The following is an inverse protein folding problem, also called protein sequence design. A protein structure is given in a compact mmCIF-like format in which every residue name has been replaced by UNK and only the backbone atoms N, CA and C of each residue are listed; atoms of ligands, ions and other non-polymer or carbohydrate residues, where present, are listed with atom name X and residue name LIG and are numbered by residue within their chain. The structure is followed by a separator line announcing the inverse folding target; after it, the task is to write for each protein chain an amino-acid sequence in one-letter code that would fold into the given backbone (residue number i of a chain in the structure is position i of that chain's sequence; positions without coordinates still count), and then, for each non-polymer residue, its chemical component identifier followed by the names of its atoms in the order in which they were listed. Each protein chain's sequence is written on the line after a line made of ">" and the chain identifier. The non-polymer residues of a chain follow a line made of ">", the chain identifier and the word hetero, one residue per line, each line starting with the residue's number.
data_IF_027272201221
#
_entry.id   IF_027272201221
#
_cell.length_a   1.000
_cell.length_b   1.000
_cell.length_c   1.000
_cell.angle_alpha   90.00
_cell.angle_beta   90.00
_cell.angle_gamma   90.00
#
_symmetry.space_group_name_H-M   'P 1'
#
loop_
_entity.id
_entity.type
_entity.pdbx_description
1 polymer ?
#
# COMPACT_ATOMS: atom_id res chain seq x y z
N UNK A 1 -45.63 -4.00 16.27
CA UNK A 1 -44.27 -4.39 15.91
C UNK A 1 -44.48 -5.20 14.69
N UNK A 2 -43.53 -4.73 14.03
CA UNK A 2 -43.03 -5.64 12.56
C UNK A 2 -41.76 -4.81 12.19
N UNK A 3 -40.97 -6.10 12.65
CA UNK A 3 -39.34 -5.62 12.31
C UNK A 3 -39.17 -6.14 11.48
N UNK A 4 -38.88 -4.70 9.98
CA UNK A 4 -38.80 -5.18 8.95
C UNK A 4 -36.77 -4.64 8.85
N UNK A 5 -35.94 -5.45 8.48
CA UNK A 5 -34.34 -5.71 8.97
C UNK A 5 -33.71 -4.55 7.79
N UNK A 6 -33.19 -3.49 7.92
CA UNK A 6 -32.08 -3.08 7.83
C UNK A 6 -31.61 -3.70 6.33
N UNK A 7 -31.90 -3.69 5.29
CA UNK A 7 -31.50 -4.24 4.25
C UNK A 7 -30.23 -3.31 3.46
N UNK A 8 -29.17 -3.64 4.23
CA UNK A 8 -27.52 -3.13 3.97
C UNK A 8 -27.22 -3.94 2.61
N UNK A 9 -28.04 -2.34 1.81
CA UNK A 9 -27.14 -2.40 0.25
C UNK A 9 -25.97 -1.66 0.36
N UNK A 10 -24.63 -2.21 0.52
CA UNK A 10 -23.44 -1.82 0.36
C UNK A 10 -23.36 -2.79 -0.96
N UNK A 11 -23.55 -1.72 -1.74
CA UNK A 11 -22.73 -2.23 -3.31
C UNK A 11 -21.61 -2.53 -3.12
N UNK A 12 -21.49 -3.29 -3.02
CA UNK A 12 -19.83 -4.09 -3.40
C UNK A 12 -19.06 -3.56 -4.63
N UNK A 13 -18.53 -2.60 -4.95
CA UNK A 13 -18.07 -2.24 -5.62
C UNK A 13 -16.51 -2.77 -6.39
N UNK A 14 -16.81 -4.07 -5.84
CA UNK A 14 -15.47 -4.66 -6.19
C UNK A 14 -14.66 -4.89 -7.88
N UNK A 15 -14.87 -4.00 -8.19
CA UNK A 15 -13.91 -3.81 -9.94
C UNK A 15 -13.17 -3.10 -9.67
N UNK A 16 -11.97 -3.61 -10.40
CA UNK A 16 -10.81 -2.65 -10.96
C UNK A 16 -9.89 -1.83 -10.14
N UNK A 17 -10.11 -1.76 -8.84
CA UNK A 17 -9.14 -1.01 -7.82
C UNK A 17 -7.48 -2.02 -7.65
N UNK A 18 -6.22 -1.29 -8.47
CA UNK A 18 -5.20 -1.63 -8.51
C UNK A 18 -4.77 -2.02 -7.09
N UNK A 19 -4.54 -3.02 -6.12
CA UNK A 19 -4.09 -2.96 -5.05
C UNK A 19 -3.18 -1.80 -4.69
N UNK A 20 -1.89 -1.68 -5.09
CA UNK A 20 -1.38 -0.70 -4.97
C UNK A 20 -1.84 1.07 -4.61
N UNK A 21 -2.74 1.14 -5.35
CA UNK A 21 -3.32 2.39 -5.09
C UNK A 21 -4.49 2.60 -3.71
N UNK A 22 -4.24 1.25 -3.04
CA UNK A 22 -4.84 1.40 -2.28
C UNK A 22 -4.16 2.39 -0.52
N UNK A 23 -4.63 3.32 -0.07
CA UNK A 23 -4.07 3.94 1.28
C UNK A 23 -2.92 3.05 2.12
N UNK A 24 -1.89 3.72 1.94
CA UNK A 24 -1.46 2.48 3.77
C UNK A 24 -2.23 2.23 4.86
N UNK A 25 -2.17 1.12 5.25
CA UNK A 25 -2.37 1.24 6.93
C UNK A 25 -1.96 0.32 7.63
N UNK A 26 -1.49 0.50 8.69
CA UNK A 26 -0.53 -0.55 9.53
C UNK A 26 -1.29 -1.98 9.76
N UNK A 27 -2.58 -1.08 10.05
CA UNK A 27 -3.68 -2.62 10.74
C UNK A 27 -3.95 -3.47 9.54
N UNK A 28 -4.04 -2.86 8.17
CA UNK A 28 -4.03 -3.91 7.48
C UNK A 28 -3.32 -4.62 6.42
N UNK A 29 -1.80 -4.10 6.57
CA UNK A 29 -1.02 -4.02 5.70
C UNK A 29 -0.67 -5.39 5.43
N UNK A 30 -0.82 -6.23 6.04
CA UNK A 30 -0.45 -7.59 5.80
C UNK A 30 -1.02 -8.33 4.53
N UNK A 31 -2.70 -8.18 5.00
CA UNK A 31 -3.63 -8.63 3.40
C UNK A 31 -3.48 -7.75 2.28
N UNK A 32 -2.98 -6.37 2.47
CA UNK A 32 -3.13 -5.50 1.31
C UNK A 32 -1.33 -5.97 0.40
N UNK A 33 -0.50 -6.06 1.19
CA UNK A 33 0.79 -6.45 0.59
C UNK A 33 0.14 -8.06 -0.22
N UNK A 34 -0.32 -8.97 0.53
CA UNK A 34 -0.43 -10.24 -0.20
C UNK A 34 -1.62 -10.30 -1.50
N UNK A 35 -2.60 -9.21 -1.33
CA UNK A 35 -3.14 -8.86 -2.34
C UNK A 35 -2.53 -8.00 -3.29
N UNK A 36 -1.45 -7.00 -3.24
CA UNK A 36 -0.61 -6.78 -3.94
C UNK A 36 0.67 -7.87 -4.86
N UNK A 37 1.10 -8.58 -3.98
CA UNK A 37 1.87 -10.32 -4.76
C UNK A 37 0.99 -10.75 -5.69
N UNK A 38 -0.14 -11.23 -5.28
CA UNK A 38 -0.95 -12.18 -6.38
C UNK A 38 -1.45 -10.77 -7.20
N UNK A 39 -1.59 -9.82 -6.91
CA UNK A 39 -1.88 -8.72 -8.08
C UNK A 39 -0.43 -9.14 -9.51
N UNK A 40 0.24 -9.40 -9.37
CA UNK A 40 2.24 -9.66 -9.47
C UNK A 40 1.60 -8.35 -10.18
N UNK A 41 1.39 -6.69 -10.04
CA UNK A 41 2.08 -5.63 -9.93
C UNK A 41 2.98 -5.00 -9.71
N UNK A 42 3.83 -5.92 -8.66
CA UNK A 42 5.28 -5.47 -7.98
C UNK A 42 6.08 -6.74 -8.98
N UNK A 43 7.28 -6.18 -9.02
CA UNK A 43 8.43 -8.03 -9.13
C UNK A 43 9.19 -7.71 -7.48
N UNK A 44 10.04 -8.33 -7.56
CA UNK A 44 10.41 -8.66 -6.29
C UNK A 44 11.35 -7.83 -6.50
N UNK A 45 11.83 -6.82 -7.33
CA UNK A 45 13.09 -5.71 -6.75
C UNK A 45 12.10 -4.78 -6.00
N UNK A 46 10.91 -3.99 -6.63
CA UNK A 46 9.92 -3.24 -6.09
C UNK A 46 9.41 -3.70 -5.05
N UNK A 47 9.21 -5.10 -4.43
CA UNK A 47 8.69 -6.08 -2.69
C UNK A 47 9.52 -4.87 -2.15
N UNK A 48 10.80 -5.77 -2.47
CA UNK A 48 12.31 -5.56 -1.31
C UNK A 48 12.48 -3.94 -1.29
N UNK A 49 12.50 -2.88 -1.90
CA UNK A 49 12.57 -2.21 -1.96
C UNK A 49 11.22 -0.89 -0.91
N UNK A 50 10.44 -1.36 -1.35
CA UNK A 50 9.52 -1.20 -0.23
C UNK A 50 9.35 -1.36 1.22
N UNK A 51 9.69 -2.62 1.07
CA UNK A 51 9.94 -3.15 2.78
C UNK A 51 11.37 -2.66 3.58
N UNK A 52 11.93 -2.17 2.55
CA UNK A 52 13.63 -1.62 2.68
C UNK A 52 13.12 -0.29 3.16
N UNK A 53 12.31 0.73 2.65
CA UNK A 53 11.91 2.01 2.99
C UNK A 53 10.76 1.94 3.93
N UNK A 54 9.96 1.02 4.48
CA UNK A 54 9.23 0.95 5.12
C UNK A 54 9.86 0.58 6.71
N UNK A 55 10.98 -0.12 6.53
CA UNK A 55 11.86 -0.37 7.89
C UNK A 55 12.66 1.41 8.35
N UNK A 56 13.25 1.72 7.08
CA UNK A 56 13.54 2.98 7.10
C UNK A 56 13.16 4.42 7.58
N UNK A 57 11.30 4.45 7.19
CA UNK A 57 10.59 5.43 7.70
C UNK A 57 10.49 4.81 8.76
N UNK A 58 10.09 3.92 9.71
CA UNK A 58 9.98 3.01 11.34
C UNK A 58 10.93 4.14 12.15
N UNK A 59 12.41 4.13 11.68
CA UNK A 59 13.33 4.34 11.98
C UNK A 59 13.12 5.74 12.18
N UNK A 60 13.36 6.42 11.35
CA UNK A 60 13.36 7.76 11.01
C UNK A 60 11.83 8.35 11.91
N UNK A 61 11.03 8.03 11.78
CA UNK A 61 9.71 8.30 12.51
C UNK A 61 8.82 9.32 11.61
N UNK A 62 9.11 8.73 9.95
CA UNK A 62 9.01 9.39 8.85
C UNK A 62 7.25 8.70 8.97
N UNK A 63 6.21 9.75 9.07
CA UNK A 63 4.72 9.03 8.35
C UNK A 63 4.28 8.63 7.20
N UNK A 64 4.09 7.44 7.18
CA UNK A 64 3.34 7.02 5.77
C UNK A 64 2.01 6.95 5.89
N UNK A 65 1.17 7.75 6.24
CA UNK A 65 -0.37 7.88 7.08
C UNK A 65 -0.66 8.54 5.22
N UNK A 66 -1.69 8.69 4.89
CA UNK A 66 -2.29 9.10 3.86
C UNK A 66 -1.70 8.66 2.13
N UNK A 67 -0.34 8.59 2.68
CA UNK A 67 -0.10 8.14 1.00
C UNK A 67 -0.58 6.33 0.49
N UNK A 68 -0.61 6.14 -0.71
CA UNK A 68 -0.64 4.91 -1.50
C UNK A 68 0.33 3.97 -1.75
N UNK A 69 0.35 2.73 -1.49
CA UNK A 69 1.42 1.77 -1.52
C UNK A 69 2.14 1.90 -2.68
N UNK A 70 1.68 2.31 -4.06
CA UNK A 70 2.14 2.93 -4.94
C UNK A 70 3.03 4.29 -4.94
N UNK A 71 2.70 5.19 -4.16
CA UNK A 71 3.09 6.66 -3.67
C UNK A 71 4.00 6.19 -3.11
N UNK A 72 4.53 5.40 -1.89
CA UNK A 72 5.64 4.58 -0.62
C UNK A 72 6.44 4.36 -2.01
N UNK A 73 6.22 3.22 -2.75
CA UNK A 73 7.29 2.88 -3.62
C UNK A 73 8.16 4.12 -4.10
N UNK A 74 7.31 4.75 -5.18
CA UNK A 74 7.62 5.75 -5.73
C UNK A 74 8.84 6.51 -5.10
N UNK A 75 8.21 7.39 -3.77
CA UNK A 75 9.07 7.36 -2.70
C UNK A 75 10.62 6.93 -2.52
N UNK A 76 10.74 5.63 -2.67
CA UNK A 76 11.94 5.05 -2.07
C UNK A 76 12.16 4.49 -3.59
N UNK A 77 12.26 4.48 -4.52
CA UNK A 77 12.35 4.74 -6.22
C UNK A 77 13.34 6.05 -6.08
N UNK A 78 12.60 6.93 -5.80
CA UNK A 78 13.20 8.48 -6.03
C UNK A 78 14.42 8.24 -5.28
N UNK A 79 14.40 8.47 -3.94
CA UNK A 79 15.18 8.07 -2.78
C UNK A 79 16.66 7.29 -3.22
N UNK A 80 16.31 6.23 -3.88
CA UNK A 80 17.25 5.41 -4.33
C UNK A 80 18.29 6.07 -5.39
N UNK A 81 17.75 6.21 -6.62
CA UNK A 81 18.27 7.18 -7.49
C UNK A 81 18.88 9.06 -7.15
N UNK A 82 18.11 9.06 -5.93
CA UNK A 82 19.15 9.83 -5.51
C UNK A 82 20.57 9.78 -4.92
N UNK A 83 19.68 8.71 -3.80
CA UNK A 83 21.47 8.27 -3.32
C UNK A 83 22.35 7.69 -4.32
N UNK A 84 21.91 7.48 -5.81
CA UNK A 84 23.11 7.14 -6.38
C UNK A 84 23.82 7.47 -7.43
N UNK A 85 23.41 9.16 -7.83
CA UNK A 85 23.61 10.16 -7.97
C UNK A 85 24.67 11.28 -7.07
N UNK A 86 24.34 10.61 -5.89
CA UNK A 86 25.79 11.12 -4.56
C UNK A 86 26.84 10.73 -4.43
N UNK A 87 26.98 9.41 -5.12
CA UNK A 87 28.17 8.79 -4.69
C UNK A 87 29.08 8.91 -6.15
#
# INVERSE_FOLDING_TARGET
>A
MKKIFILCGLVVLTACSNPTDKKYNEATMAEDLEAIVKSKKWNEQDAGLFAAWLIRSKLKGESMENKTYQGILEEAKKYKAEEASKQ
#
